data_IF_455925981211
#
_entry.id   IF_455925981211
#
_cell.length_a   1.000
_cell.length_b   1.000
_cell.length_c   1.000
_cell.angle_alpha   90.00
_cell.angle_beta   90.00
_cell.angle_gamma   90.00
#
_symmetry.space_group_name_H-M   'P 1'
#
loop_
_entity.id
_entity.type
_entity.pdbx_description
1 polymer ?
#
# COMPACT_ATOMS: atom_id res chain seq x y z
N UNK A 1 -3.04 -2.72 22.39
CA UNK A 1 -2.27 -2.31 21.28
C UNK A 1 -3.25 -2.84 19.97
N UNK A 2 -3.86 -2.29 19.01
CA UNK A 2 -4.37 -2.81 17.87
C UNK A 2 -3.69 -3.67 17.69
N UNK A 3 -4.27 -4.95 16.82
CA UNK A 3 -3.01 -6.28 16.31
C UNK A 3 -2.80 -5.16 14.86
N UNK A 4 -1.15 -5.57 14.67
CA UNK A 4 -0.61 -5.13 12.99
C UNK A 4 -1.07 -5.99 12.10
N UNK A 5 -2.10 -5.61 11.43
CA UNK A 5 -2.42 -6.18 10.25
C UNK A 5 -1.36 -7.21 9.01
N UNK A 6 -1.77 -8.28 8.20
CA UNK A 6 -0.60 -8.41 6.99
C UNK A 6 -2.07 -8.73 6.34
N UNK A 7 -1.57 -8.12 4.74
CA UNK A 7 -2.45 -8.28 3.78
C UNK A 7 -1.02 -8.50 3.22
N UNK A 8 -1.90 -9.57 2.02
CA UNK A 8 -1.14 -10.17 1.15
C UNK A 8 -0.96 -9.18 -0.37
N UNK A 9 0.12 -8.69 -1.18
CA UNK A 9 -0.04 -8.02 -2.29
C UNK A 9 -0.94 -8.77 -3.50
N UNK A 10 -1.70 -7.79 -3.58
CA UNK A 10 -3.18 -8.46 -4.61
C UNK A 10 -1.72 -8.21 -6.36
N UNK A 11 -0.88 -7.73 -6.60
CA UNK A 11 -0.16 -7.88 -7.49
C UNK A 11 1.67 -7.51 -7.13
N UNK A 12 2.81 -8.17 -7.62
CA UNK A 12 4.03 -7.92 -7.37
C UNK A 12 4.43 -6.65 -7.16
N UNK A 13 3.51 -5.54 -8.20
CA UNK A 13 4.17 -4.33 -8.27
C UNK A 13 3.73 -3.34 -7.05
N UNK A 14 2.60 -4.01 -6.35
CA UNK A 14 2.01 -3.40 -5.46
C UNK A 14 2.68 -3.62 -4.04
N UNK A 15 4.11 -3.78 -3.78
CA UNK A 15 4.88 -3.59 -1.98
C UNK A 15 4.40 -2.28 -1.78
N UNK A 16 4.71 -1.20 -2.35
CA UNK A 16 4.54 0.21 -1.32
C UNK A 16 2.81 -0.14 -0.93
N UNK A 17 1.94 0.38 -2.28
CA UNK A 17 0.93 0.72 -1.95
C UNK A 17 0.43 -0.11 -0.51
N UNK A 18 0.76 -1.71 -0.60
CA UNK A 18 0.39 -2.87 0.18
C UNK A 18 0.84 -2.28 1.69
N UNK A 19 2.36 -2.01 1.92
CA UNK A 19 2.77 -1.62 3.14
C UNK A 19 2.05 -0.38 3.34
N UNK A 20 1.49 0.36 3.01
CA UNK A 20 0.71 1.74 3.27
C UNK A 20 -0.63 1.20 3.64
N UNK A 21 -1.02 0.79 3.00
CA UNK A 21 -2.25 -0.05 3.34
C UNK A 21 -2.59 -0.79 4.77
N UNK A 22 -1.69 -1.65 4.94
CA UNK A 22 -0.99 -2.18 6.40
C UNK A 22 -1.46 -1.14 7.45
N UNK A 23 -0.36 -0.13 7.43
CA UNK A 23 -0.11 0.44 8.26
C UNK A 23 -1.59 1.53 8.59
N UNK A 24 -2.16 2.18 7.39
CA UNK A 24 -3.21 2.74 7.34
C UNK A 24 -4.12 1.97 8.10
N UNK A 25 -4.55 0.73 7.78
CA UNK A 25 -5.29 -0.07 8.90
C UNK A 25 -5.02 -0.37 10.33
N UNK A 26 -3.89 -0.75 10.63
CA UNK A 26 -3.40 -0.38 11.90
C UNK A 26 -3.79 0.69 12.83
N UNK A 27 -3.77 2.15 12.10
CA UNK A 27 -4.38 3.60 12.76
C UNK A 27 -5.82 3.72 12.73
N UNK A 28 -6.43 2.52 11.72
CA UNK A 28 -8.45 2.98 11.53
C UNK A 28 -8.44 3.46 10.43
N UNK A 29 -7.74 3.90 9.45
CA UNK A 29 -7.63 4.70 8.11
C UNK A 29 -7.90 3.07 7.39
N UNK A 30 -9.29 3.33 6.01
CA UNK A 30 -9.68 2.57 5.24
C UNK A 30 -9.37 3.07 4.11
N UNK A 31 -8.49 2.89 2.80
CA UNK A 31 -7.86 3.40 2.32
C UNK A 31 -8.43 2.76 1.20
N UNK A 32 -8.79 3.07 -0.63
CA UNK A 32 -8.98 1.76 -1.79
C UNK A 32 -7.16 1.71 -2.11
N UNK A 33 -7.17 0.24 -2.22
CA UNK A 33 -5.63 0.12 -3.30
C UNK A 33 -5.67 0.96 -4.36
N UNK A 34 -6.68 1.20 -5.59
CA UNK A 34 -6.62 2.08 -6.49
C UNK A 34 -6.24 3.25 -5.65
N UNK A 35 -6.57 4.31 -5.24
CA UNK A 35 -6.00 5.44 -3.95
C UNK A 35 -4.65 5.58 -3.81
N UNK A 36 -3.89 4.41 -3.10
CA UNK A 36 -2.85 3.95 -2.52
C UNK A 36 -1.97 3.65 -4.07
N UNK A 37 -1.93 2.90 -4.96
CA UNK A 37 -1.64 3.58 -6.09
C UNK A 37 -1.32 4.70 -6.50
N UNK A 38 -2.30 5.54 -6.69
CA UNK A 38 -2.12 6.89 -7.52
C UNK A 38 -0.96 7.74 -6.00
N UNK A 39 -1.35 7.60 -5.02
CA UNK A 39 -0.53 8.22 -4.03
C UNK A 39 1.23 7.40 -4.13
N UNK A 40 1.24 6.26 -4.40
CA UNK A 40 2.51 5.71 -4.48
C UNK A 40 3.41 5.77 -5.94
N UNK A 41 2.36 6.42 -6.41
CA UNK A 41 2.28 6.56 -8.43
C UNK A 41 3.45 5.31 -8.88
N UNK A 42 2.42 4.27 -8.55
CA UNK A 42 2.49 2.90 -8.45
C UNK A 42 2.05 2.54 -10.43
N UNK A 43 3.33 2.54 -11.28
CA UNK A 43 3.25 2.29 -12.53
C UNK A 43 3.34 0.49 -12.79
N UNK A 44 3.71 0.28 -14.36
CA UNK A 44 3.99 -0.73 -14.46
C UNK A 44 5.29 -1.95 -14.28
N UNK A 45 6.13 -0.52 -13.85
CA UNK A 45 7.36 -0.63 -13.21
C UNK A 45 7.60 -1.05 -11.75
N UNK A 46 6.54 -0.36 -11.23
CA UNK A 46 6.32 -0.86 -9.61
C UNK A 46 6.25 0.90 -9.12
N UNK A 47 6.68 1.17 -8.07
CA UNK A 47 6.74 2.43 -7.36
C UNK A 47 8.33 2.60 -6.90
N UNK A 48 9.17 4.09 -7.25
CA UNK A 48 10.37 4.31 -6.79
C UNK A 48 10.15 5.32 -5.86
N UNK A 49 11.49 5.76 -5.16
CA UNK A 49 11.66 6.89 -4.13
C UNK A 49 12.62 8.01 -4.68
N UNK A 50 13.34 7.69 -5.94
CA UNK A 50 14.15 8.79 -6.69
C UNK A 50 13.50 9.26 -7.47
N UNK A 51 12.61 8.17 -8.36
CA UNK A 51 12.01 8.78 -9.88
C UNK A 51 10.44 8.33 -9.74
#
# INVERSE_FOLDING_TARGET
>A
MKTFPNYKQADNKNCRPTCIKIISKHYGKTISTQTLRDYCETNREGSNLLY
#
